data_IF_258505779101
#
_entry.id   IF_258505779101
#
_cell.length_a   1.000
_cell.length_b   1.000
_cell.length_c   1.000
_cell.angle_alpha   90.00
_cell.angle_beta   90.00
_cell.angle_gamma   90.00
#
_symmetry.space_group_name_H-M   'P 1'
#
loop_
_entity.id
_entity.type
_entity.pdbx_description
1 polymer ?
#
# COMPACT_ATOMS: atom_id res chain seq x y z
N UNK A 1 -15.16 25.20 21.11
CA UNK A 1 -14.98 23.80 21.54
C UNK A 1 -13.61 23.48 22.27
N UNK A 2 -13.79 23.49 23.66
CA UNK A 2 -12.20 22.96 24.34
C UNK A 2 -12.16 21.78 24.90
N UNK A 3 -10.93 21.56 24.79
CA UNK A 3 -10.66 19.96 25.53
C UNK A 3 -10.00 19.84 26.59
N UNK A 4 -10.26 19.49 27.80
CA UNK A 4 -9.59 19.72 28.97
C UNK A 4 -8.42 18.51 28.74
N UNK A 5 -7.10 18.96 29.14
CA UNK A 5 -6.12 17.84 29.19
C UNK A 5 -6.26 17.22 30.95
N UNK A 6 -6.37 15.89 30.71
CA UNK A 6 -6.35 15.36 31.73
C UNK A 6 -5.58 13.96 31.96
N UNK A 7 -4.36 13.87 32.10
CA UNK A 7 -3.57 12.56 32.57
C UNK A 7 -2.95 12.68 34.10
N UNK A 8 -3.40 12.15 34.56
CA UNK A 8 -3.55 12.23 36.32
C UNK A 8 -2.15 11.24 36.67
N UNK A 9 -1.17 11.67 37.61
CA UNK A 9 -1.00 11.01 38.42
C UNK A 9 -0.20 9.64 38.80
N UNK A 10 1.37 9.61 38.31
CA UNK A 10 1.96 8.57 38.60
C UNK A 10 2.47 8.41 40.21
N UNK A 11 1.89 7.38 40.19
CA UNK A 11 2.04 7.73 42.15
C UNK A 11 3.60 7.64 43.11
N UNK A 12 3.34 8.51 43.51
CA UNK A 12 4.63 8.48 44.75
C UNK A 12 4.29 7.17 45.86
N UNK A 13 4.99 6.37 45.58
CA UNK A 13 4.94 5.07 46.69
C UNK A 13 5.85 5.89 47.74
N UNK A 14 5.28 5.84 48.54
CA UNK A 14 6.08 6.15 50.03
C UNK A 14 5.84 4.97 50.84
N UNK A 15 7.62 4.67 51.84
CA UNK A 15 7.69 3.20 52.53
C UNK A 15 8.08 4.36 53.79
N UNK A 16 7.26 3.93 54.11
CA UNK A 16 7.45 4.54 56.27
C UNK A 16 8.32 3.61 57.03
N UNK A 17 9.32 4.10 57.65
CA UNK A 17 9.98 3.29 58.55
C UNK A 17 11.32 2.72 58.82
N UNK A 18 12.16 2.62 59.14
CA UNK A 18 12.92 2.57 60.35
C UNK A 18 13.54 4.03 60.62
N UNK A 19 13.17 4.50 61.72
CA UNK A 19 14.08 4.76 62.69
C UNK A 19 15.15 3.99 63.54
N UNK A 20 16.16 5.10 64.02
CA UNK A 20 17.53 4.77 64.75
C UNK A 20 18.86 4.03 64.62
N UNK A 21 19.38 4.58 64.37
CA UNK A 21 20.97 4.38 64.77
C UNK A 21 21.82 5.64 64.68
N UNK A 22 21.67 6.44 65.96
CA UNK A 22 22.44 7.59 66.31
C UNK A 22 24.14 6.95 66.21
N UNK A 23 25.12 6.74 65.15
CA UNK A 23 26.07 6.69 65.19
C UNK A 23 26.70 7.94 64.40
N UNK A 24 26.92 8.76 65.35
CA UNK A 24 28.35 9.90 65.11
C UNK A 24 29.70 9.56 64.36
N UNK A 25 29.09 9.51 63.35
CA UNK A 25 29.90 9.30 61.93
C UNK A 25 30.94 10.75 61.81
N UNK A 26 31.96 10.49 62.85
CA UNK A 26 32.60 11.60 62.02
C UNK A 26 32.67 12.28 60.85
N UNK A 27 32.30 13.32 60.67
CA UNK A 27 32.41 13.84 59.05
C UNK A 27 33.72 13.46 58.62
N UNK A 28 34.16 12.82 57.68
CA UNK A 28 35.60 13.20 57.11
C UNK A 28 35.76 14.32 56.29
N UNK A 29 36.73 15.17 56.67
CA UNK A 29 37.11 16.71 55.75
C UNK A 29 37.04 16.27 54.67
N UNK A 30 35.88 16.55 54.21
CA UNK A 30 35.97 16.57 52.84
C UNK A 30 37.05 17.73 52.21
N UNK A 31 38.77 16.92 51.94
CA UNK A 31 39.61 18.31 51.08
C UNK A 31 38.86 18.08 49.87
N UNK A 32 38.97 19.62 49.60
CA UNK A 32 38.44 19.42 47.78
C UNK A 32 39.79 19.53 47.37
N UNK A 33 40.31 18.44 47.10
CA UNK A 33 41.21 17.42 45.82
C UNK A 33 41.00 18.39 44.83
N UNK A 34 41.54 19.46 44.49
CA UNK A 34 41.44 19.95 42.93
C UNK A 34 41.83 19.25 42.03
N UNK A 35 40.22 18.64 41.29
CA UNK A 35 40.62 17.76 40.32
C UNK A 35 41.61 18.68 39.08
N UNK A 36 42.71 18.10 39.02
CA UNK A 36 43.56 18.25 37.67
C UNK A 36 42.49 18.49 36.64
N UNK A 37 42.60 19.62 35.71
CA UNK A 37 41.95 20.38 35.29
C UNK A 37 41.94 19.90 33.53
N UNK A 38 43.45 19.24 33.67
CA UNK A 38 43.82 18.49 32.40
C UNK A 38 42.99 17.06 32.09
N UNK A 39 42.53 16.21 33.78
CA UNK A 39 41.79 15.30 32.99
C UNK A 39 40.45 15.02 32.33
N UNK A 40 39.76 16.58 32.45
CA UNK A 40 38.82 16.79 32.06
C UNK A 40 38.83 16.96 30.27
N UNK A 41 39.69 17.88 30.09
CA UNK A 41 40.00 17.76 28.96
C UNK A 41 40.33 16.68 27.87
N UNK A 42 40.74 15.71 28.21
CA UNK A 42 41.59 14.52 28.10
C UNK A 42 40.08 13.73 27.51
N UNK A 43 39.16 13.76 29.00
CA UNK A 43 37.69 12.76 29.12
C UNK A 43 37.13 13.53 27.61
N UNK A 44 36.80 15.16 27.78
CA UNK A 44 36.13 15.73 26.53
C UNK A 44 36.93 14.96 24.86
N UNK A 45 37.86 15.49 24.60
CA UNK A 45 38.51 14.61 23.61
C UNK A 45 38.48 13.90 22.91
N UNK A 46 38.40 12.32 23.61
CA UNK A 46 37.94 11.09 23.78
C UNK A 46 36.81 10.84 23.73
N UNK A 47 35.99 11.15 24.78
CA UNK A 47 34.42 11.72 23.95
C UNK A 47 33.99 11.81 22.62
N UNK A 48 34.75 13.38 22.47
CA UNK A 48 34.04 13.95 21.03
C UNK A 48 34.79 13.03 20.04
N UNK A 49 35.89 12.40 19.89
CA UNK A 49 36.40 11.38 18.78
C UNK A 49 35.71 9.97 19.11
N UNK A 50 34.76 9.53 20.10
CA UNK A 50 34.44 8.77 20.04
C UNK A 50 32.78 9.02 19.25
N UNK A 51 31.91 9.85 19.73
CA UNK A 51 31.21 10.40 19.19
C UNK A 51 30.97 10.86 17.55
N UNK A 52 32.54 11.16 17.41
CA UNK A 52 32.60 11.91 15.79
C UNK A 52 32.83 10.50 14.78
N UNK A 53 33.38 9.59 15.56
CA UNK A 53 33.23 7.95 15.03
C UNK A 53 32.24 7.38 14.91
N UNK A 54 30.91 7.73 15.73
CA UNK A 54 29.78 7.28 16.24
C UNK A 54 29.11 7.97 15.08
N UNK A 55 29.08 8.85 15.18
CA UNK A 55 28.25 9.87 13.87
C UNK A 55 28.70 9.40 12.44
N UNK A 56 29.90 9.29 12.08
CA UNK A 56 30.46 8.52 10.73
C UNK A 56 29.63 7.46 9.94
N UNK A 57 29.24 6.69 10.84
CA UNK A 57 28.57 5.59 10.28
C UNK A 57 27.18 5.88 10.98
N UNK A 58 26.29 6.81 11.91
CA UNK A 58 25.39 6.66 12.27
C UNK A 58 24.52 7.59 11.07
N UNK A 59 24.97 8.63 10.49
CA UNK A 59 25.03 9.79 9.96
C UNK A 59 24.37 8.57 8.07
N UNK A 60 25.41 7.99 8.06
CA UNK A 60 24.80 7.73 6.31
C UNK A 60 23.75 6.48 6.53
N UNK A 61 24.14 5.89 7.32
CA UNK A 61 22.36 4.52 7.70
C UNK A 61 21.29 5.51 7.98
N UNK A 62 21.27 6.46 8.62
CA UNK A 62 19.81 6.93 8.54
C UNK A 62 19.68 7.90 6.98
N UNK A 63 20.63 8.56 6.46
CA UNK A 63 20.38 8.94 5.09
C UNK A 63 19.86 7.73 4.05
N UNK A 64 20.64 6.71 4.11
CA UNK A 64 19.67 5.38 3.46
C UNK A 64 18.70 4.88 3.64
N UNK A 65 18.50 4.60 5.15
CA UNK A 65 17.18 4.46 5.52
C UNK A 65 15.94 5.44 5.05
N UNK A 66 16.46 6.66 4.99
CA UNK A 66 14.99 8.14 4.84
C UNK A 66 14.87 7.72 3.16
N UNK A 67 16.14 7.25 2.46
CA UNK A 67 16.24 7.19 0.80
C UNK A 67 14.98 5.75 0.44
N UNK A 68 15.26 4.68 1.23
CA UNK A 68 14.38 3.51 0.82
C UNK A 68 13.31 3.60 1.27
N UNK A 69 12.63 4.80 2.30
CA UNK A 69 11.23 5.15 2.54
C UNK A 69 11.02 5.81 1.90
N UNK A 70 11.61 6.91 1.15
CA UNK A 70 10.68 7.63 0.67
C UNK A 70 10.79 7.35 -0.82
N UNK A 71 11.32 6.34 -1.30
CA UNK A 71 10.94 5.19 -2.45
C UNK A 71 10.10 4.27 -1.97
N UNK A 72 9.76 3.71 -1.39
CA UNK A 72 8.61 2.80 -0.66
C UNK A 72 7.14 3.57 -1.15
N UNK A 73 6.81 4.98 -0.09
CA UNK A 73 6.08 6.08 -0.41
C UNK A 73 5.67 6.45 -1.43
N UNK A 74 7.09 6.72 -2.44
CA UNK A 74 6.63 7.04 -3.87
C UNK A 74 5.69 5.94 -5.19
N UNK A 75 6.34 5.00 -4.45
CA UNK A 75 5.22 3.19 -5.18
C UNK A 75 3.52 3.28 -4.32
N UNK A 76 3.90 3.57 -3.58
CA UNK A 76 2.26 3.45 -2.64
C UNK A 76 1.61 4.73 -3.12
N UNK A 77 1.98 5.80 -3.61
CA UNK A 77 1.36 6.61 -4.53
C UNK A 77 0.79 6.62 -5.64
N UNK A 78 2.04 5.91 -6.57
CA UNK A 78 1.37 5.32 -7.45
C UNK A 78 0.35 4.36 -7.76
N UNK A 79 0.62 3.24 -6.81
CA UNK A 79 -0.09 2.45 -6.75
C UNK A 79 -1.59 2.77 -6.14
N UNK A 80 -1.78 3.86 -5.58
CA UNK A 80 -2.93 4.16 -5.15
C UNK A 80 -3.66 4.91 -5.87
N UNK A 81 -2.57 5.92 -6.43
CA UNK A 81 -2.91 6.66 -8.23
C UNK A 81 -3.72 5.49 -9.22
N UNK A 82 -2.99 4.86 -9.44
CA UNK A 82 -3.28 3.93 -10.22
C UNK A 82 -4.96 3.01 -10.19
N UNK A 83 -5.02 2.46 -8.64
CA UNK A 83 -5.90 1.65 -8.17
C UNK A 83 -7.54 2.55 -8.53
N UNK A 84 -7.33 4.34 -7.75
CA UNK A 84 -8.07 5.04 -8.42
C UNK A 84 -8.65 5.80 -9.48
N UNK A 85 -7.66 5.03 -10.72
CA UNK A 85 -8.25 5.53 -11.75
C UNK A 85 -8.28 4.42 -12.44
N UNK A 86 -8.33 3.10 -11.71
CA UNK A 86 -8.34 1.82 -12.86
C UNK A 86 -10.17 1.77 -12.04
N UNK A 87 -10.58 1.94 -10.64
CA UNK A 87 -11.84 2.04 -10.35
C UNK A 87 -12.74 2.92 -11.00
N UNK A 88 -12.36 4.10 -11.21
CA UNK A 88 -12.80 4.88 -12.45
C UNK A 88 -13.39 4.27 -13.69
N UNK A 89 -11.87 3.81 -14.34
CA UNK A 89 -12.69 3.12 -15.62
C UNK A 89 -13.59 2.24 -15.96
N UNK A 90 -13.07 1.22 -14.68
CA UNK A 90 -14.73 0.17 -14.63
C UNK A 90 -15.93 0.16 -14.58
N UNK A 91 -15.82 1.74 -13.36
CA UNK A 91 -17.08 2.32 -12.85
C UNK A 91 -18.24 2.68 -14.36
N UNK A 92 -17.61 2.90 -15.83
CA UNK A 92 -17.54 3.86 -16.67
C UNK A 92 -18.34 2.74 -17.60
N UNK A 93 -19.62 3.16 -18.49
CA UNK A 93 -19.89 2.09 -19.55
C UNK A 93 -19.07 2.27 -20.91
N UNK A 94 -19.03 1.18 -21.27
CA UNK A 94 -18.16 0.47 -22.28
C UNK A 94 -17.22 1.47 -23.33
N UNK A 95 -18.43 1.87 -23.93
CA UNK A 95 -18.38 3.28 -24.80
C UNK A 95 -17.29 4.28 -24.09
N UNK A 96 -17.54 4.86 -23.57
CA UNK A 96 -17.02 5.75 -22.89
C UNK A 96 -16.01 5.84 -22.08
N UNK A 97 -15.35 4.57 -21.66
CA UNK A 97 -14.08 3.69 -21.12
C UNK A 97 -12.81 3.95 -22.15
N UNK A 98 -13.11 3.45 -23.46
CA UNK A 98 -11.64 4.29 -24.67
C UNK A 98 -11.73 5.48 -24.66
N UNK A 99 -12.40 6.23 -24.58
CA UNK A 99 -12.18 7.41 -24.55
C UNK A 99 -11.08 8.33 -23.40
N UNK A 100 -11.85 7.62 -21.81
CA UNK A 100 -11.26 7.53 -20.88
C UNK A 100 -9.99 7.61 -21.07
N UNK A 101 -9.45 6.25 -21.30
CA UNK A 101 -8.06 5.52 -21.51
C UNK A 101 -7.12 7.00 -22.50
N UNK A 102 -7.67 7.24 -23.16
CA UNK A 102 -6.42 7.98 -24.13
C UNK A 102 -6.60 9.49 -23.50
N UNK A 103 -7.30 10.05 -22.61
CA UNK A 103 -7.62 11.54 -21.85
C UNK A 103 -6.93 11.16 -20.32
N UNK A 104 -6.41 9.87 -19.97
CA UNK A 104 -6.04 9.83 -18.46
C UNK A 104 -4.90 11.11 -17.93
N UNK A 105 -5.09 11.79 -17.15
CA UNK A 105 -4.26 12.40 -16.33
C UNK A 105 -4.08 12.31 -14.99
N UNK A 106 -3.00 12.68 -14.49
CA UNK A 106 -2.38 12.41 -13.03
C UNK A 106 -3.10 13.32 -12.13
N UNK A 107 -3.46 13.23 -10.74
CA UNK A 107 -3.90 14.32 -9.75
C UNK A 107 -2.59 14.93 -9.82
N UNK A 108 -3.08 16.45 -9.53
CA UNK A 108 -1.96 17.42 -9.65
C UNK A 108 -1.25 16.89 -7.99
N UNK A 109 -1.71 16.35 -7.23
CA UNK A 109 -0.77 15.84 -6.04
C UNK A 109 -0.60 15.13 -5.97
N UNK A 110 -0.14 14.28 -6.94
CA UNK A 110 0.82 13.26 -7.49
C UNK A 110 1.65 13.79 -8.59
N UNK A 111 1.65 14.99 -9.42
CA UNK A 111 2.10 15.27 -10.42
C UNK A 111 3.42 16.03 -9.38
N UNK A 112 3.14 16.86 -8.54
CA UNK A 112 3.81 17.63 -7.70
C UNK A 112 4.93 16.90 -6.84
N UNK A 113 4.51 15.29 -6.28
CA UNK A 113 5.32 14.23 -6.03
C UNK A 113 5.94 13.17 -6.32
N UNK A 114 5.65 12.76 -7.86
CA UNK A 114 6.03 12.51 -8.71
C UNK A 114 6.62 12.95 -9.68
N UNK A 115 7.41 13.59 -10.21
CA UNK A 115 8.78 14.50 -11.30
C UNK A 115 8.02 13.93 -12.23
N UNK A 116 7.38 14.42 -13.47
CA UNK A 116 7.54 13.90 -14.38
C UNK A 116 7.06 12.95 -14.58
N UNK A 117 6.11 12.23 -14.12
CA UNK A 117 5.14 11.26 -14.03
C UNK A 117 4.32 11.11 -15.28
N UNK A 118 4.23 10.00 -15.90
CA UNK A 118 3.58 9.87 -16.98
C UNK A 118 2.80 8.58 -17.08
N UNK A 119 1.05 8.41 -17.44
CA UNK A 119 0.37 7.66 -16.99
C UNK A 119 -0.21 6.88 -18.38
N UNK A 120 -0.14 5.57 -18.52
CA UNK A 120 -0.65 5.11 -19.87
C UNK A 120 -1.40 3.95 -19.38
N UNK A 121 -2.61 3.69 -20.60
CA UNK A 121 -3.59 2.69 -19.77
C UNK A 121 -3.65 1.82 -21.93
N UNK A 122 -3.43 0.37 -21.33
CA UNK A 122 -4.21 -0.47 -22.51
C UNK A 122 -4.92 -0.96 -22.86
N UNK A 123 -6.10 -1.07 -23.75
CA UNK A 123 -6.88 -2.47 -23.23
C UNK A 123 -6.30 -3.95 -24.37
N UNK A 124 -6.35 -4.96 -23.54
CA UNK A 124 -6.22 -6.34 -24.27
C UNK A 124 -6.94 -7.26 -24.17
N UNK A 125 -7.29 -7.58 -24.90
CA UNK A 125 -8.60 -8.94 -25.11
C UNK A 125 -7.37 -9.75 -25.80
N UNK A 126 -7.19 -10.47 -24.71
CA UNK A 126 -6.83 -12.11 -24.64
C UNK A 126 -7.70 -13.62 -24.69
N UNK A 127 -7.07 -15.02 -24.73
CA UNK A 127 -8.01 -15.71 -24.42
C UNK A 127 -8.66 -16.02 -23.61
N UNK A 128 -7.94 -15.20 -22.05
CA UNK A 128 -8.77 -15.50 -20.96
C UNK A 128 -10.03 -14.21 -20.42
N UNK A 129 -10.23 -13.08 -21.55
CA UNK A 129 -11.10 -12.16 -21.62
C UNK A 129 -10.64 -10.81 -21.96
N UNK A 130 -11.42 -9.79 -21.86
CA UNK A 130 -10.78 -8.35 -21.61
C UNK A 130 -10.16 -7.63 -20.67
N UNK A 131 -8.98 -7.50 -20.64
CA UNK A 131 -8.62 -6.62 -19.21
C UNK A 131 -7.79 -5.50 -19.83
N UNK A 132 -7.88 -4.53 -18.70
CA UNK A 132 -7.30 -3.10 -19.25
C UNK A 132 -6.16 -2.97 -18.20
N UNK A 133 -4.65 -2.75 -18.55
CA UNK A 133 -3.53 -2.45 -18.07
C UNK A 133 -3.51 -0.70 -17.99
N UNK A 134 -3.02 -0.65 -17.03
CA UNK A 134 -2.58 0.50 -16.61
C UNK A 134 -1.20 0.79 -15.88
N UNK A 135 -0.31 1.40 -16.60
CA UNK A 135 0.82 2.00 -16.15
C UNK A 135 1.28 3.40 -15.87
N UNK A 136 1.80 3.47 -14.77
CA UNK A 136 3.03 4.85 -14.01
C UNK A 136 4.45 4.61 -14.36
N UNK A 137 4.90 6.01 -15.16
CA UNK A 137 6.09 5.59 -14.78
C UNK A 137 6.80 6.87 -14.17
N UNK A 138 7.86 7.20 -14.08
CA UNK A 138 8.15 8.43 -13.74
C UNK A 138 9.90 8.34 -13.20
N UNK A 139 10.57 9.31 -13.57
CA UNK A 139 11.87 10.37 -13.31
C UNK A 139 13.02 9.16 -12.15
N UNK A 140 13.45 8.42 -11.89
CA UNK A 140 13.79 7.87 -10.83
C UNK A 140 15.40 7.19 -11.06
N UNK A 141 16.31 6.84 -10.00
CA UNK A 141 17.25 6.18 -10.08
C UNK A 141 17.08 4.82 -10.72
N UNK A 142 17.80 4.68 -11.51
CA UNK A 142 18.38 3.33 -11.53
C UNK A 142 17.20 2.84 -12.61
N UNK A 143 16.08 3.74 -13.25
CA UNK A 143 15.34 3.18 -14.34
C UNK A 143 14.88 1.76 -14.22
N UNK A 144 13.97 1.36 -13.30
CA UNK A 144 13.36 0.30 -13.13
C UNK A 144 11.98 0.35 -13.74
N UNK A 145 11.20 -0.83 -13.92
CA UNK A 145 10.40 -0.75 -14.76
C UNK A 145 8.91 0.07 -14.39
N UNK A 146 7.85 0.49 -14.98
CA UNK A 146 6.84 1.11 -14.51
C UNK A 146 6.17 0.26 -13.67
N UNK A 147 5.09 0.97 -12.76
CA UNK A 147 4.30 0.46 -11.62
C UNK A 147 3.61 0.33 -12.35
N UNK A 148 2.41 -1.40 -12.72
CA UNK A 148 1.46 -1.26 -13.74
C UNK A 148 0.82 -2.23 -13.17
N UNK A 149 -0.54 -1.79 -13.10
CA UNK A 149 -1.73 -2.42 -12.44
C UNK A 149 -2.99 -3.02 -13.49
N UNK A 150 -3.28 -4.12 -13.49
CA UNK A 150 -3.97 -4.74 -14.40
C UNK A 150 -5.74 -5.60 -14.20
N UNK A 151 -6.74 -5.12 -14.05
CA UNK A 151 -8.20 -5.40 -13.94
C UNK A 151 -8.87 -5.93 -14.69
N UNK A 152 -9.59 -7.16 -15.22
CA UNK A 152 -10.30 -7.93 -15.93
C UNK A 152 -12.01 -7.33 -16.08
N UNK A 153 -12.07 -6.99 -17.04
CA UNK A 153 -13.79 -6.35 -17.04
C UNK A 153 -14.88 -7.35 -17.61
N UNK A 154 -14.42 -8.20 -18.38
CA UNK A 154 -15.23 -9.79 -18.57
C UNK A 154 -14.34 -10.94 -18.44
N UNK A 155 -14.12 -11.13 -17.07
CA UNK A 155 -13.79 -12.71 -16.99
C UNK A 155 -14.71 -13.52 -17.86
N UNK A 156 -14.15 -14.51 -18.83
CA UNK A 156 -14.61 -15.53 -19.81
C UNK A 156 -15.20 -14.67 -21.02
N UNK A 157 -15.07 -14.84 -22.02
CA UNK A 157 -16.27 -14.81 -23.36
C UNK A 157 -17.11 -15.79 -22.63
N UNK A 158 -18.36 -15.70 -22.82
CA UNK A 158 -19.52 -16.56 -22.77
C UNK A 158 -19.18 -17.84 -23.66
N UNK A 159 -18.69 -18.94 -23.25
CA UNK A 159 -18.50 -20.16 -24.05
C UNK A 159 -20.17 -20.70 -24.52
N UNK A 160 -19.98 -20.01 -26.24
CA UNK A 160 -21.00 -20.43 -26.89
C UNK A 160 -21.31 -21.37 -26.86
N UNK A 161 -22.21 -22.08 -25.83
CA UNK A 161 -23.08 -23.24 -25.98
C UNK A 161 -23.05 -23.68 -27.03
N UNK A 162 -22.33 -24.93 -27.83
CA UNK A 162 -22.94 -25.39 -28.80
C UNK A 162 -24.33 -25.87 -29.13
N UNK A 163 -24.95 -25.06 -29.68
CA UNK A 163 -26.24 -25.22 -30.14
C UNK A 163 -26.21 -26.66 -30.53
N UNK A 164 -26.76 -27.32 -30.18
CA UNK A 164 -27.54 -28.54 -30.65
C UNK A 164 -27.76 -29.56 -29.30
N UNK A 165 -28.47 -29.06 -28.49
CA UNK A 165 -29.37 -30.63 -28.06
C UNK A 165 -30.33 -30.70 -28.96
N UNK A 166 -30.67 -31.67 -30.41
CA UNK A 166 -31.63 -31.61 -31.05
C UNK A 166 -33.14 -31.94 -30.24
N UNK A 167 -34.36 -31.27 -30.18
CA UNK A 167 -35.43 -30.90 -29.84
C UNK A 167 -35.98 -32.62 -30.27
N UNK A 168 -35.92 -33.38 -28.99
CA UNK A 168 -36.99 -34.56 -29.39
C UNK A 168 -38.29 -34.03 -29.78
N UNK A 169 -38.70 -33.54 -30.62
CA UNK A 169 -39.87 -33.85 -31.67
C UNK A 169 -40.61 -35.19 -31.46
N UNK A 170 -41.43 -35.85 -30.17
CA UNK A 170 -42.35 -36.86 -30.82
C UNK A 170 -43.68 -36.19 -30.95
N UNK A 171 -44.07 -35.88 -32.47
CA UNK A 171 -45.21 -35.41 -32.29
C UNK A 171 -46.31 -36.90 -32.16
N UNK A 172 -47.10 -37.18 -31.09
CA UNK A 172 -47.55 -37.91 -30.22
C UNK A 172 -49.27 -37.45 -31.72
N UNK A 173 -49.46 -38.59 -32.97
CA UNK A 173 -50.15 -38.01 -33.91
C UNK A 173 -51.52 -38.87 -32.95
N UNK A 174 -52.59 -37.97 -33.07
CA UNK A 174 -53.84 -39.08 -32.79
C UNK A 174 -54.51 -39.63 -34.16
N UNK A 175 -54.43 -40.66 -34.14
CA UNK A 175 -55.50 -41.57 -35.30
C UNK A 175 -56.44 -41.25 -35.67
N UNK A 176 -57.08 -40.94 -36.50
CA UNK A 176 -58.63 -40.65 -36.71
C UNK A 176 -59.14 -42.10 -37.32
N UNK A 177 -60.28 -42.04 -36.47
CA UNK A 177 -61.51 -43.29 -36.92
C UNK A 177 -62.12 -42.91 -38.24
N UNK A 178 -61.73 -43.75 -39.22
CA UNK A 178 -62.29 -43.42 -40.63
C UNK A 178 -63.37 -45.20 -40.48
N UNK A 179 -64.69 -44.53 -40.53
CA UNK A 179 -66.31 -45.54 -40.76
C UNK A 179 -66.09 -45.48 -41.93
N UNK A 180 -66.34 -46.15 -42.86
CA UNK A 180 -67.59 -46.53 -43.47
C UNK A 180 -67.39 -45.81 -44.63
N UNK A 181 -67.72 -46.58 -46.01
CA UNK A 181 -69.08 -47.24 -46.08
C UNK A 181 -68.59 -48.87 -47.56
N UNK A 182 -69.46 -49.51 -47.50
CA UNK A 182 -70.49 -50.28 -47.84
C UNK A 182 -69.68 -50.68 -50.16
N UNK A 183 -70.21 -52.14 -50.28
CA UNK A 183 -70.85 -52.23 -51.26
C UNK A 183 -70.04 -52.84 -52.54
N UNK A 184 -70.98 -54.12 -52.75
CA UNK A 184 -70.83 -54.70 -54.07
C UNK A 184 -69.40 -55.56 -54.88
N UNK A 185 -69.48 -56.75 -54.77
CA UNK A 185 -69.78 -58.25 -55.77
C UNK A 185 -69.82 -59.41 -55.39
#
# INVERSE_FOLDING_TARGET
MNRPSNVSAFARRWIPGVAHALASVATPKQSKRRRPRGLVLLETLIAAGVTLVMLSVAVPMVIRSARIWKQTQHQQFAADELSGQMDRLIAMPTEQRSQAMENLTLSPEIQNVLHDATIEAVLIDDQDGKRIELSIDWIRVGAPPPVTLVAWINPFPEATEPAAKPADTNPDTPEPAAGDPEDEQ
#
